data_IF_178472437996
#
_entry.id   IF_178472437996
#
_cell.length_a   1.000
_cell.length_b   1.000
_cell.length_c   1.000
_cell.angle_alpha   90.00
_cell.angle_beta   90.00
_cell.angle_gamma   90.00
#
_symmetry.space_group_name_H-M   'P 1'
#
loop_
_entity.id
_entity.type
_entity.pdbx_description
1 polymer ?
#
# COMPACT_ATOMS: atom_id res chain seq x y z
N UNK A 1 15.26 18.52 -6.94
CA UNK A 1 15.86 16.72 -7.34
C UNK A 1 14.33 16.27 -8.10
N UNK A 2 14.56 15.05 -8.70
CA UNK A 2 13.79 14.11 -9.75
C UNK A 2 13.87 13.50 -8.38
N UNK A 3 12.52 12.30 -8.25
CA UNK A 3 12.48 11.34 -7.07
C UNK A 3 12.73 10.39 -7.76
N UNK A 4 12.64 9.12 -7.09
CA UNK A 4 13.41 7.99 -7.35
C UNK A 4 12.69 7.28 -8.69
N UNK A 5 13.94 6.24 -9.29
CA UNK A 5 13.61 5.68 -11.00
C UNK A 5 11.85 5.60 -11.37
N UNK A 6 11.36 4.86 -10.32
CA UNK A 6 10.12 3.68 -10.73
C UNK A 6 9.08 4.43 -9.66
N UNK A 7 7.95 4.49 -10.09
CA UNK A 7 6.83 4.79 -9.22
C UNK A 7 5.76 3.53 -9.35
N UNK A 8 4.60 3.39 -8.51
CA UNK A 8 3.97 2.71 -8.34
C UNK A 8 2.21 2.65 -7.42
N UNK A 9 1.57 2.95 -8.01
CA UNK A 9 0.20 2.67 -7.58
C UNK A 9 -0.56 2.19 -7.16
N UNK A 10 -0.56 1.97 -5.88
CA UNK A 10 -1.73 0.52 -5.56
C UNK A 10 -3.24 1.58 -4.89
N UNK A 11 -3.85 0.45 -5.36
CA UNK A 11 -5.61 0.86 -5.35
C UNK A 11 -6.45 -0.21 -4.23
N UNK A 12 -7.12 0.03 -3.57
CA UNK A 12 -7.87 -0.92 -2.70
C UNK A 12 -9.00 -0.17 -2.84
N UNK A 13 -9.99 -1.14 -1.79
CA UNK A 13 -11.24 -1.01 -1.74
C UNK A 13 -11.42 -1.82 -0.37
N UNK A 14 -11.72 -0.52 0.43
CA UNK A 14 -11.85 -1.30 1.70
C UNK A 14 -13.47 -1.54 2.48
N UNK A 15 -14.02 -2.99 2.32
CA UNK A 15 -15.06 -3.08 2.51
C UNK A 15 -15.95 -3.15 3.52
N UNK A 16 -17.47 -3.40 3.75
CA UNK A 16 -18.57 -3.72 5.00
C UNK A 16 -17.38 -4.22 5.76
N UNK A 17 -16.89 -5.12 5.11
CA UNK A 17 -16.39 -6.27 6.81
C UNK A 17 -15.35 -5.37 7.16
N UNK A 18 -14.36 -4.63 6.98
CA UNK A 18 -13.74 -4.01 7.50
C UNK A 18 -14.06 -2.85 8.77
N UNK A 19 -15.49 -2.52 8.76
CA UNK A 19 -15.91 -1.77 9.74
C UNK A 19 -16.50 -2.41 11.06
N UNK A 20 -16.31 -3.93 10.93
CA UNK A 20 -17.16 -4.72 11.55
C UNK A 20 -16.10 -5.44 12.35
N UNK A 21 -14.52 -4.56 11.91
CA UNK A 21 -13.44 -5.40 13.09
C UNK A 21 -13.25 -4.65 13.78
N UNK A 22 -12.86 -5.08 15.03
CA UNK A 22 -12.27 -4.58 16.41
C UNK A 22 -10.96 -3.18 16.28
N UNK A 23 -11.11 -2.43 17.09
CA UNK A 23 -10.45 -1.13 16.54
C UNK A 23 -8.93 -1.81 16.54
N UNK A 24 -8.66 -2.89 17.12
CA UNK A 24 -7.20 -3.39 17.26
C UNK A 24 -6.80 -3.75 16.13
N UNK A 25 -7.91 -4.49 15.37
CA UNK A 25 -7.73 -5.41 13.68
C UNK A 25 -7.89 -4.15 12.90
N UNK A 26 -8.70 -2.96 13.11
CA UNK A 26 -8.54 -2.05 12.09
C UNK A 26 -7.43 -1.30 11.97
N UNK A 27 -6.24 -1.52 13.27
CA UNK A 27 -5.31 -1.10 13.16
C UNK A 27 -4.17 -1.56 12.59
N UNK A 28 -4.04 -2.77 12.45
CA UNK A 28 -3.67 -3.76 12.29
C UNK A 28 -2.52 -3.20 10.33
N UNK A 29 -3.31 -2.98 9.51
CA UNK A 29 -2.93 -2.41 8.65
C UNK A 29 -1.82 -1.01 8.42
N UNK A 30 -2.62 -0.18 9.47
CA UNK A 30 -1.36 0.21 9.82
C UNK A 30 -0.04 0.50 10.71
N UNK A 31 -0.30 -0.72 11.11
CA UNK A 31 1.18 -1.74 11.95
C UNK A 31 2.06 -1.83 10.87
N UNK A 32 1.30 -2.77 10.13
CA UNK A 32 2.49 -3.23 8.82
C UNK A 32 3.05 -2.53 8.32
N UNK A 33 1.84 -1.20 7.67
CA UNK A 33 3.03 -0.38 6.63
C UNK A 33 4.04 0.27 7.43
N UNK A 34 3.43 0.30 8.90
CA UNK A 34 4.51 1.61 9.67
C UNK A 34 6.14 0.66 9.81
N UNK A 35 5.90 -0.71 9.98
CA UNK A 35 7.10 -1.60 10.09
C UNK A 35 7.49 -1.52 9.09
N UNK A 36 7.35 -1.59 7.69
CA UNK A 36 7.54 -1.75 6.30
C UNK A 36 8.36 -0.71 5.74
N UNK A 37 7.66 1.06 6.14
CA UNK A 37 8.28 2.20 6.09
C UNK A 37 9.53 1.91 6.27
N UNK A 38 9.92 1.75 7.61
CA UNK A 38 11.67 1.58 8.64
C UNK A 38 12.11 0.44 8.08
N UNK A 39 11.71 -0.76 7.44
CA UNK A 39 12.51 -1.80 7.20
C UNK A 39 13.03 -1.59 5.76
N UNK A 40 12.28 -0.98 5.06
CA UNK A 40 12.57 -0.57 3.63
C UNK A 40 12.97 1.17 3.09
N UNK A 41 13.55 1.73 4.08
CA UNK A 41 13.73 3.23 4.65
C UNK A 41 14.73 3.10 3.15
N UNK A 42 14.56 4.22 2.45
CA UNK A 42 15.48 4.59 1.21
C UNK A 42 15.46 3.83 -0.03
N UNK A 43 14.65 2.83 0.32
CA UNK A 43 14.66 1.83 -0.57
C UNK A 43 12.97 1.80 -1.53
N UNK A 44 11.83 1.64 -0.75
CA UNK A 44 10.72 2.10 -0.95
C UNK A 44 10.24 2.84 -0.14
N UNK A 45 9.78 3.80 -0.90
CA UNK A 45 8.94 5.09 0.06
C UNK A 45 7.40 5.36 -0.34
N UNK A 46 6.58 5.26 0.29
CA UNK A 46 5.46 5.91 0.58
C UNK A 46 5.42 7.22 0.67
N UNK A 47 4.67 7.57 -0.73
CA UNK A 47 5.30 9.21 -0.96
C UNK A 47 3.85 9.89 -0.59
N UNK A 48 3.36 9.56 -1.07
CA UNK A 48 1.69 9.95 -1.09
C UNK A 48 0.32 8.66 -0.25
N UNK A 49 -0.69 8.98 0.27
CA UNK A 49 -1.95 8.24 0.54
C UNK A 49 -3.04 9.09 0.26
N UNK A 50 -3.92 8.74 -0.01
CA UNK A 50 -5.51 9.32 -0.45
C UNK A 50 -6.62 8.37 0.32
N UNK A 51 -7.51 8.84 0.81
CA UNK A 51 -8.56 8.47 1.01
C UNK A 51 -9.23 8.88 0.25
N UNK A 52 -10.21 8.01 -0.73
CA UNK A 52 -11.24 8.07 -1.85
C UNK A 52 -12.78 7.96 -1.30
N UNK A 53 -12.98 7.01 -0.04
CA UNK A 53 -14.03 7.09 0.17
C UNK A 53 -15.33 7.82 0.16
N UNK A 54 -15.14 8.91 0.10
CA UNK A 54 -16.66 10.38 -0.20
C UNK A 54 -16.00 10.83 -2.04
N UNK A 55 -15.16 10.01 -2.43
CA UNK A 55 -15.32 10.22 -3.95
C UNK A 55 -15.44 9.26 -4.87
N UNK A 56 -15.14 8.39 -4.28
CA UNK A 56 -15.26 6.72 -5.48
C UNK A 56 -16.03 5.27 -4.81
N UNK A 57 -16.64 4.75 -5.97
CA UNK A 57 -17.33 3.61 -5.08
C UNK A 57 -16.73 2.57 -5.57
N UNK A 58 -15.51 2.76 -6.30
CA UNK A 58 -14.90 1.02 -6.98
C UNK A 58 -13.51 1.51 -6.45
N UNK A 59 -12.86 2.29 -5.28
CA UNK A 59 -11.85 3.03 -4.60
C UNK A 59 -11.81 3.82 -3.83
N UNK A 60 -11.32 2.84 -2.38
CA UNK A 60 -11.15 3.95 -1.36
C UNK A 60 -9.95 3.88 -0.71
N UNK A 61 -9.13 3.71 -1.25
CA UNK A 61 -7.40 3.84 -1.10
C UNK A 61 -6.52 4.16 -2.02
N UNK A 62 -5.41 4.95 -1.84
CA UNK A 62 -4.63 5.12 -3.05
C UNK A 62 -3.45 4.96 -2.37
N UNK A 63 -2.50 4.84 -2.60
CA UNK A 63 -1.38 4.69 -2.04
C UNK A 63 -0.14 4.99 -3.08
N UNK A 64 0.96 5.88 -3.01
CA UNK A 64 1.71 5.95 -3.87
C UNK A 64 3.02 5.97 -3.43
N UNK A 65 3.83 4.93 -4.38
CA UNK A 65 5.39 4.53 -3.90
C UNK A 65 6.66 5.12 -5.16
N UNK A 66 7.29 4.82 -4.67
CA UNK A 66 8.65 5.08 -5.35
C UNK A 66 9.89 4.49 -4.91
N UNK A 67 10.55 3.61 -6.07
CA UNK A 67 11.37 2.98 -5.61
C UNK A 67 12.60 3.53 -6.67
N UNK A 68 13.92 2.82 -6.90
CA UNK A 68 14.99 3.06 -7.58
C UNK A 68 15.39 1.44 -8.21
N UNK A 69 14.88 0.27 -7.37
CA UNK A 69 14.94 -1.25 -7.70
C UNK A 69 13.38 -1.61 -7.90
N UNK A 70 12.75 -2.55 -8.46
CA UNK A 70 11.37 -2.98 -9.09
C UNK A 70 11.51 -4.23 -7.71
N UNK A 71 13.26 -5.01 -7.81
CA UNK A 71 12.86 -6.07 -6.76
C UNK A 71 12.59 -5.74 -5.05
N UNK A 72 12.80 -4.49 -4.98
CA UNK A 72 12.85 -4.21 -3.59
C UNK A 72 11.36 -3.69 -3.20
N UNK A 73 10.94 -3.29 -4.32
CA UNK A 73 9.02 -3.09 -3.95
C UNK A 73 8.27 -4.48 -4.23
N UNK A 74 9.29 -5.58 -4.81
CA UNK A 74 8.52 -6.63 -5.09
C UNK A 74 8.83 -7.59 -3.68
N UNK A 75 9.44 -7.52 -3.15
CA UNK A 75 9.68 -7.57 -1.65
C UNK A 75 8.80 -7.05 -0.53
N UNK A 76 8.76 -5.64 -0.54
CA UNK A 76 7.65 -5.01 -0.09
C UNK A 76 6.76 -5.69 -0.08
N UNK A 77 5.76 -5.36 -1.26
CA UNK A 77 4.57 -6.16 -2.08
C UNK A 77 4.08 -7.81 -1.45
N UNK A 78 5.11 -8.26 -0.79
CA UNK A 78 4.84 -9.53 -0.44
C UNK A 78 4.94 -9.56 1.11
N UNK A 79 5.74 -8.87 1.84
CA UNK A 79 5.48 -8.64 3.30
C UNK A 79 4.30 -8.00 3.68
N UNK A 80 4.03 -7.10 2.80
CA UNK A 80 2.56 -6.76 2.62
C UNK A 80 1.77 -7.66 3.13
N UNK A 81 1.70 -8.20 1.97
CA UNK A 81 0.45 -9.69 1.59
C UNK A 81 0.33 -10.83 2.86
N UNK A 82 1.63 -11.29 3.43
CA UNK A 82 1.88 -11.91 4.59
C UNK A 82 1.57 -10.81 5.73
N UNK A 83 1.49 -10.02 6.08
CA UNK A 83 1.61 -8.92 7.34
C UNK A 83 0.12 -9.11 7.38
N UNK A 84 -0.72 -8.63 6.34
CA UNK A 84 -2.13 -8.45 6.25
C UNK A 84 -2.98 -10.33 6.38
N UNK A 85 -1.98 -11.36 5.62
CA UNK A 85 -2.72 -12.74 6.11
C UNK A 85 -2.51 -13.28 7.28
N UNK A 86 -1.25 -12.57 8.19
CA UNK A 86 -1.16 -13.43 9.41
C UNK A 86 -2.24 -13.32 10.45
N UNK A 87 -3.07 -12.20 9.82
CA UNK A 87 -4.82 -11.65 11.16
C UNK A 87 -5.72 -12.97 10.59
N UNK A 88 -5.23 -13.37 9.58
CA UNK A 88 -6.31 -14.35 9.09
C UNK A 88 -6.89 -14.00 7.16
N UNK A 89 -8.16 -13.93 6.93
CA UNK A 89 -8.15 -13.51 5.64
C UNK A 89 -7.85 -12.27 5.32
N UNK A 90 -6.80 -12.09 4.19
CA UNK A 90 -6.44 -10.34 4.01
C UNK A 90 -7.45 -9.86 3.51
N UNK A 91 -8.55 -10.47 2.47
CA UNK A 91 -10.07 -9.57 2.23
C UNK A 91 -10.75 -8.54 3.20
N UNK A 92 -10.23 -8.74 4.50
CA UNK A 92 -10.99 -8.68 5.74
C UNK A 92 -10.49 -6.92 5.54
N UNK A 93 -9.12 -6.45 4.98
CA UNK A 93 -8.83 -5.48 4.68
C UNK A 93 -9.02 -4.53 3.40
N UNK A 94 -9.43 -5.11 2.71
CA UNK A 94 -9.61 -4.52 1.37
C UNK A 94 -9.48 -5.43 0.52
N UNK A 95 -10.38 -5.25 -0.68
CA UNK A 95 -10.69 -5.99 -2.05
C UNK A 95 -10.30 -5.33 -3.31
N UNK A 96 -9.83 -6.11 -4.19
CA UNK A 96 -9.76 -5.44 -5.56
C UNK A 96 -8.85 -4.49 -5.40
N UNK A 97 -7.72 -5.00 -4.84
CA UNK A 97 -6.21 -4.53 -4.88
C UNK A 97 -5.62 -4.59 -5.98
N UNK A 98 -5.22 -3.56 -6.53
CA UNK A 98 -4.26 -3.26 -8.06
C UNK A 98 -3.12 -2.63 -7.75
N UNK A 99 -2.48 -2.74 -8.95
CA UNK A 99 -0.81 -2.00 -8.76
C UNK A 99 -1.03 -1.58 -9.98
N UNK A 100 -0.48 -0.36 -10.37
CA UNK A 100 0.14 0.26 -11.42
C UNK A 100 1.35 0.31 -11.52
N UNK A 101 2.17 0.21 -12.06
CA UNK A 101 3.73 0.67 -11.99
C UNK A 101 4.32 1.11 -13.00
N UNK A 102 5.35 2.34 -13.05
CA UNK A 102 5.82 2.82 -14.33
C UNK A 102 7.14 3.56 -13.96
N UNK A 103 7.49 4.46 -15.34
CA UNK A 103 8.97 4.71 -14.57
C UNK A 103 8.07 6.11 -14.68
N UNK A 104 9.34 6.89 -13.90
CA UNK A 104 9.54 8.36 -13.51
C UNK A 104 10.12 8.89 -14.52
N UNK A 105 9.62 9.81 -15.67
CA UNK A 105 10.28 10.32 -16.38
C UNK A 105 11.28 11.40 -15.77
N UNK A 106 11.45 11.92 -14.44
CA UNK A 106 11.86 13.25 -14.13
C UNK A 106 13.29 13.00 -13.14
N UNK A 107 13.21 11.50 -13.02
CA UNK A 107 14.73 10.83 -12.93
C UNK A 107 15.52 11.10 -13.25
N UNK A 108 16.74 11.72 -12.30
CA UNK A 108 18.02 12.10 -13.39
C UNK A 108 18.64 10.92 -13.45
#
# INVERSE_FOLDING_TARGET
>A
MAGKKYGAVLQAKVTGAYFTLSEQEQNLPGEVFGGLMQKYAGKVELVRRYWTRAFSSSVTDVLIFEFDDPADFHAYTEELMRGMAASGDPDRFGEDVSVTFGINPDAG
#
